data_IF_899279403915
#
_entry.id   IF_899279403915
#
_cell.length_a   1.000
_cell.length_b   1.000
_cell.length_c   1.000
_cell.angle_alpha   90.00
_cell.angle_beta   90.00
_cell.angle_gamma   90.00
#
_symmetry.space_group_name_H-M   'P 1'
#
loop_
_entity.id
_entity.type
_entity.pdbx_description
1 polymer ?
#
# COMPACT_ATOMS: atom_id res chain seq x y z
N UNK A 1 -27.22 -5.59 1.46
CA UNK A 1 -25.46 -5.44 1.85
C UNK A 1 -24.88 -5.43 3.27
N UNK A 2 -24.52 -5.87 3.75
CA UNK A 2 -24.19 -5.63 5.17
C UNK A 2 -22.92 -4.38 5.50
N UNK A 3 -23.33 -3.37 6.25
CA UNK A 3 -22.40 -2.75 6.32
C UNK A 3 -21.08 -2.76 7.33
N UNK A 4 -20.72 -4.35 7.85
CA UNK A 4 -20.16 -4.57 8.66
C UNK A 4 -18.58 -5.19 7.53
N UNK A 5 -18.62 -5.41 6.51
CA UNK A 5 -17.67 -6.02 5.77
C UNK A 5 -17.01 -5.04 4.88
N UNK A 6 -17.67 -3.86 4.59
CA UNK A 6 -16.84 -2.53 4.20
C UNK A 6 -15.85 -2.35 5.40
N UNK A 7 -16.20 -1.91 6.49
CA UNK A 7 -14.93 -1.44 7.76
C UNK A 7 -13.83 -2.23 7.96
N UNK A 8 -14.11 -3.89 7.51
CA UNK A 8 -13.14 -4.85 7.88
C UNK A 8 -12.26 -4.64 6.84
N UNK A 9 -12.09 -4.52 5.47
CA UNK A 9 -11.46 -4.65 4.25
C UNK A 9 -10.86 -3.51 4.34
N UNK A 10 -11.65 -1.92 4.40
CA UNK A 10 -10.72 -0.91 4.37
C UNK A 10 -9.96 -0.52 5.23
N UNK A 11 -9.50 -0.91 6.74
CA UNK A 11 -8.93 -1.41 7.54
C UNK A 11 -7.64 -1.99 7.16
N UNK A 12 -8.20 -3.64 6.32
CA UNK A 12 -7.20 -4.09 5.97
C UNK A 12 -5.88 -3.65 4.76
N UNK A 13 -6.79 -2.76 3.92
CA UNK A 13 -5.50 -2.20 3.05
C UNK A 13 -4.65 -1.12 3.69
N UNK A 14 -5.89 -0.31 4.32
CA UNK A 14 -5.17 0.87 4.98
C UNK A 14 -3.46 0.90 5.97
N UNK A 15 -3.82 -0.68 6.38
CA UNK A 15 -2.92 -1.14 7.72
C UNK A 15 -1.82 -1.89 7.06
N UNK A 16 -2.39 -2.33 5.62
CA UNK A 16 -1.05 -2.74 4.42
C UNK A 16 -0.29 -2.04 4.33
N UNK A 17 -0.51 -0.43 4.11
CA UNK A 17 -0.07 0.43 3.64
C UNK A 17 1.02 1.06 4.39
N UNK A 18 0.50 0.93 5.42
CA UNK A 18 1.28 1.63 6.97
C UNK A 18 2.28 0.79 7.03
N UNK A 19 1.95 -0.67 7.35
CA UNK A 19 3.15 -1.57 7.18
C UNK A 19 4.47 -1.37 6.06
N UNK A 20 4.04 -1.44 5.05
CA UNK A 20 4.86 -0.94 3.85
C UNK A 20 5.35 0.35 4.11
N UNK A 21 4.74 1.77 4.49
CA UNK A 21 5.60 2.36 4.86
C UNK A 21 6.26 2.61 6.08
N UNK A 22 6.60 1.67 7.02
CA UNK A 22 7.38 1.45 8.43
C UNK A 22 8.67 0.29 7.58
N UNK A 23 8.34 -0.42 6.65
CA UNK A 23 9.64 -1.02 5.76
C UNK A 23 10.23 -0.02 5.08
N UNK A 24 9.74 1.19 4.63
CA UNK A 24 11.00 1.70 3.79
C UNK A 24 11.07 2.57 4.77
N UNK A 25 10.84 2.80 5.90
CA UNK A 25 11.94 3.72 6.96
C UNK A 25 12.81 2.65 7.49
N UNK A 26 12.87 1.68 7.48
CA UNK A 26 13.61 0.95 8.17
C UNK A 26 14.52 -0.11 7.23
N UNK A 27 15.98 0.66 6.69
CA UNK A 27 16.97 0.36 5.75
C UNK A 27 17.54 -0.51 6.43
N UNK A 28 17.54 -1.38 7.50
CA UNK A 28 18.69 -2.04 8.37
C UNK A 28 18.27 -3.58 7.54
N UNK A 29 17.72 -4.11 7.06
CA UNK A 29 17.32 -5.04 6.75
C UNK A 29 17.78 -5.48 4.97
N UNK A 30 18.64 -6.67 4.92
CA UNK A 30 19.47 -7.02 3.77
C UNK A 30 18.49 -7.51 2.32
N UNK A 31 18.44 -6.85 1.27
CA UNK A 31 17.38 -6.50 0.51
C UNK A 31 16.30 -6.58 0.70
N UNK A 32 15.79 -5.07 1.33
CA UNK A 32 14.57 -4.64 1.99
C UNK A 32 14.39 -3.87 0.61
N UNK A 33 14.40 -3.18 -0.22
CA UNK A 33 14.20 -2.70 -1.12
C UNK A 33 13.48 -3.87 -2.58
N UNK A 34 14.03 -5.39 -2.39
CA UNK A 34 13.62 -6.55 -3.39
C UNK A 34 12.05 -6.54 -2.31
N UNK A 35 12.24 -7.19 -1.10
CA UNK A 35 10.85 -7.30 -0.73
C UNK A 35 9.86 -6.16 -0.83
N UNK A 36 10.38 -4.86 -0.53
CA UNK A 36 9.43 -3.50 -0.98
C UNK A 36 8.71 -3.97 -2.34
N UNK A 37 9.27 -3.57 -3.28
CA UNK A 37 9.10 -3.81 -4.66
C UNK A 37 7.66 -4.74 -5.19
N UNK A 38 7.97 -5.69 -4.51
CA UNK A 38 6.39 -6.87 -4.91
C UNK A 38 5.86 -6.64 -4.09
N UNK A 39 5.74 -6.26 -2.80
CA UNK A 39 4.86 -5.49 -2.09
C UNK A 39 4.04 -4.54 -2.10
N UNK A 40 4.55 -3.36 -2.50
CA UNK A 40 4.10 -2.38 -3.55
C UNK A 40 2.70 -2.61 -4.12
N UNK A 41 3.58 -3.43 -5.42
CA UNK A 41 2.23 -3.97 -6.29
C UNK A 41 1.45 -4.59 -5.96
N UNK A 42 1.58 -5.51 -5.10
CA UNK A 42 0.31 -6.43 -4.28
C UNK A 42 -0.82 -5.22 -3.60
N UNK A 43 0.16 -4.19 -3.22
CA UNK A 43 -0.90 -3.36 -2.25
C UNK A 43 -1.87 -2.71 -3.40
N UNK A 44 -0.97 -2.25 -4.09
CA UNK A 44 -1.61 -1.70 -5.70
C UNK A 44 -2.93 -2.31 -5.90
N UNK A 45 -2.64 -3.67 -6.54
CA UNK A 45 -4.35 -4.59 -6.85
C UNK A 45 -5.05 -4.65 -5.85
N UNK A 46 -4.46 -5.00 -4.49
CA UNK A 46 -5.59 -5.12 -2.98
C UNK A 46 -6.32 -3.88 -2.79
N UNK A 47 -5.52 -2.16 -3.26
CA UNK A 47 -6.68 -1.00 -3.57
C UNK A 47 -7.57 -1.12 -4.71
N UNK A 48 -7.04 -1.09 -5.79
CA UNK A 48 -8.11 -1.62 -6.67
C UNK A 48 -9.00 -2.34 -6.87
N UNK A 49 -8.60 -3.43 -6.13
CA UNK A 49 -10.24 -4.35 -5.82
C UNK A 49 -10.88 -3.83 -4.57
N UNK A 50 -10.41 -3.39 -3.76
CA UNK A 50 -10.86 -2.95 -2.84
C UNK A 50 -11.95 -1.71 -3.25
N UNK A 51 -11.60 -0.70 -3.85
CA UNK A 51 -12.64 0.01 -4.46
C UNK A 51 -13.84 -0.16 -5.60
N UNK A 52 -13.14 -0.99 -6.41
CA UNK A 52 -14.28 -1.41 -7.52
C UNK A 52 -15.65 -2.45 -6.84
N UNK A 53 -14.58 -3.47 -5.08
CA UNK A 53 -15.74 -4.14 -4.32
C UNK A 53 -16.52 -2.79 -3.67
N UNK A 54 -16.62 -1.60 -3.57
CA UNK A 54 -16.76 -0.39 -3.23
C UNK A 54 -16.80 -0.94 -1.68
N UNK A 55 -15.29 -1.18 -1.47
CA UNK A 55 -15.42 -1.28 0.00
C UNK A 55 -14.89 0.14 0.65
N UNK A 56 -13.71 0.38 -0.54
CA UNK A 56 -13.48 1.84 0.08
C UNK A 56 -14.23 3.18 -0.72
N UNK A 57 -14.23 3.95 -0.60
CA UNK A 57 -14.29 4.99 -1.36
C UNK A 57 -13.43 5.37 -2.48
N UNK A 58 -13.61 6.21 -3.61
CA UNK A 58 -13.02 6.28 -4.48
C UNK A 58 -11.63 6.92 -4.34
N UNK A 59 -12.00 8.00 -3.11
CA UNK A 59 -10.75 9.23 -2.64
C UNK A 59 -9.98 8.78 -1.64
N UNK A 60 -10.88 7.68 -0.95
CA UNK A 60 -9.47 6.92 -0.18
C UNK A 60 -8.59 5.99 -0.59
N UNK A 61 -9.06 5.41 -1.87
CA UNK A 61 -8.05 4.87 -2.69
C UNK A 61 -7.07 5.33 -3.37
N UNK A 62 -7.99 6.51 -3.89
CA UNK A 62 -6.71 7.41 -4.46
C UNK A 62 -5.15 7.97 -3.04
N UNK A 63 -6.08 8.54 -2.17
CA UNK A 63 -4.93 8.67 -1.11
C UNK A 63 -4.25 6.94 -0.80
N UNK A 64 -4.77 6.31 -0.65
CA UNK A 64 -3.68 4.82 0.04
C UNK A 64 -2.72 4.29 -1.90
N UNK A 65 -3.24 4.82 -2.82
CA UNK A 65 -2.50 4.75 -4.24
C UNK A 65 -1.32 5.56 -3.69
N UNK A 66 -1.64 7.17 -3.70
CA UNK A 66 -0.45 8.07 -3.28
C UNK A 66 0.55 7.81 -2.32
N UNK A 67 0.30 7.64 -1.36
CA UNK A 67 1.20 6.87 -0.08
C UNK A 67 1.88 5.53 -1.03
N UNK A 68 1.55 4.68 -1.42
CA UNK A 68 1.94 3.70 -2.29
C UNK A 68 3.04 4.47 -3.47
N UNK A 69 2.70 4.89 -3.70
CA UNK A 69 3.75 5.69 -5.27
C UNK A 69 4.98 6.24 -4.48
N UNK A 70 4.60 6.97 -3.11
CA UNK A 70 5.43 7.64 -2.51
C UNK A 70 6.71 6.55 -1.68
N UNK A 71 6.27 5.39 -1.45
CA UNK A 71 7.30 4.20 -1.21
C UNK A 71 7.41 3.71 -2.61
N UNK A 72 7.20 3.83 -3.65
CA UNK A 72 8.03 3.09 -5.07
C UNK A 72 8.99 4.74 -5.34
N UNK A 73 8.85 5.80 -5.21
CA UNK A 73 9.48 6.75 -6.07
C UNK A 73 10.76 6.86 -4.63
N UNK A 74 10.91 6.40 -3.49
CA UNK A 74 11.74 6.73 -2.16
C UNK A 74 12.76 5.22 -2.47
N UNK A 75 12.32 4.33 -3.32
CA UNK A 75 13.12 2.67 -3.63
C UNK A 75 13.77 3.00 -4.57
N UNK A 76 12.93 4.06 -5.74
CA UNK A 76 14.12 4.44 -7.10
C UNK A 76 15.30 5.53 -6.79
N UNK A 77 14.70 6.39 -6.15
CA UNK A 77 16.04 7.54 -5.47
C UNK A 77 17.43 6.49 -4.86
N UNK A 78 16.70 5.66 -4.11
CA UNK A 78 17.86 4.60 -3.34
C UNK A 78 18.88 3.80 -4.74
N UNK A 79 18.15 3.35 -5.79
CA UNK A 79 18.44 2.55 -6.67
C UNK A 79 19.69 3.49 -7.82
N UNK A 80 19.47 4.80 -7.75
CA UNK A 80 19.96 5.53 -7.94
C UNK A 80 21.39 5.93 -7.90
N UNK A 81 21.60 5.80 -6.40
CA UNK A 81 23.06 5.93 -5.94
C UNK A 81 23.77 4.45 -5.26
#
# INVERSE_FOLDING_TARGET
MSVTETSASDKNVAELVGTLEKQAANRADANWHNGLKSSTRIALEKINHAVEAKWIGAEDGLNLKQRVYSIQDKLIELALW
#
